data_IF_573679054678
#
_entry.id   IF_573679054678
#
_cell.length_a   1.000
_cell.length_b   1.000
_cell.length_c   1.000
_cell.angle_alpha   90.00
_cell.angle_beta   90.00
_cell.angle_gamma   90.00
#
_symmetry.space_group_name_H-M   'P 1'
#
loop_
_entity.id
_entity.type
_entity.pdbx_description
1 polymer ?
#
# COMPACT_ATOMS: atom_id res chain seq x y z
N UNK A 1 -6.44 -28.48 19.80
CA UNK A 1 -4.81 -28.50 19.97
C UNK A 1 -4.49 -29.85 18.81
N UNK A 2 -3.72 -29.47 18.14
CA UNK A 2 -3.14 -30.84 17.18
C UNK A 2 -2.74 -31.88 18.51
N UNK A 3 -2.69 -33.34 18.48
CA UNK A 3 -2.10 -34.23 19.35
C UNK A 3 -0.42 -33.75 19.48
N UNK A 4 0.04 -33.70 20.61
CA UNK A 4 1.37 -33.61 20.95
C UNK A 4 2.36 -34.10 20.21
N UNK A 5 1.65 -35.63 19.83
CA UNK A 5 2.70 -36.65 18.60
C UNK A 5 1.87 -36.74 17.71
N UNK A 6 2.29 -37.38 16.54
CA UNK A 6 1.41 -37.48 15.27
C UNK A 6 2.63 -38.70 15.01
N UNK A 7 2.25 -40.29 15.25
CA UNK A 7 3.46 -40.86 14.07
C UNK A 7 3.36 -40.37 12.61
N UNK A 8 4.58 -40.61 12.10
CA UNK A 8 4.96 -40.31 10.69
C UNK A 8 4.51 -41.36 9.59
N UNK A 9 4.29 -42.63 10.02
CA UNK A 9 3.99 -43.50 9.19
C UNK A 9 3.31 -44.57 9.63
N UNK A 10 2.52 -45.49 9.61
CA UNK A 10 2.04 -46.57 10.30
C UNK A 10 2.86 -47.55 11.49
N UNK A 11 3.06 -47.42 12.69
CA UNK A 11 3.45 -48.31 13.99
C UNK A 11 5.01 -47.29 13.58
N UNK A 12 4.66 -46.04 13.43
CA UNK A 12 6.00 -45.06 13.29
C UNK A 12 6.41 -44.63 15.22
N UNK A 13 5.61 -44.41 15.83
CA UNK A 13 5.83 -44.15 16.79
C UNK A 13 6.87 -45.47 17.57
N UNK A 14 7.02 -46.35 17.15
CA UNK A 14 8.08 -48.02 17.71
C UNK A 14 9.28 -47.99 17.05
N UNK A 15 9.11 -47.40 15.69
CA UNK A 15 10.47 -47.75 14.59
C UNK A 15 11.84 -46.50 15.60
N UNK A 16 12.45 -46.96 15.79
CA UNK A 16 13.73 -46.42 16.09
C UNK A 16 14.06 -45.64 15.05
N UNK A 17 14.85 -44.08 14.68
CA UNK A 17 15.88 -43.61 13.60
C UNK A 17 16.68 -44.24 13.47
N UNK A 18 17.52 -44.86 12.43
CA UNK A 18 18.89 -45.48 12.33
C UNK A 18 19.39 -44.71 11.09
N UNK A 19 20.66 -44.52 10.99
CA UNK A 19 21.42 -44.49 9.58
C UNK A 19 21.04 -45.26 8.13
N UNK A 20 19.84 -46.22 8.32
CA UNK A 20 19.81 -46.53 7.43
C UNK A 20 18.18 -46.38 6.96
N UNK A 21 17.66 -45.87 7.53
CA UNK A 21 16.24 -44.81 7.80
C UNK A 21 16.10 -43.48 7.83
N UNK A 22 16.89 -43.03 8.56
CA UNK A 22 17.08 -41.24 8.28
C UNK A 22 16.36 -40.50 7.14
N UNK A 23 16.71 -40.60 6.15
CA UNK A 23 16.31 -40.05 4.91
C UNK A 23 14.83 -40.18 4.75
N UNK A 24 14.67 -41.50 5.30
CA UNK A 24 12.39 -41.51 5.23
C UNK A 24 12.23 -40.98 6.14
N UNK A 25 12.91 -40.70 7.07
CA UNK A 25 12.34 -40.10 8.27
C UNK A 25 12.38 -38.42 7.94
N UNK A 26 12.82 -38.21 7.71
CA UNK A 26 13.20 -36.47 7.13
C UNK A 26 12.22 -37.01 6.03
N UNK A 27 12.00 -37.40 4.54
CA UNK A 27 11.15 -37.03 3.90
C UNK A 27 9.50 -37.21 4.29
N UNK A 28 9.12 -38.27 5.12
CA UNK A 28 8.18 -38.00 6.19
C UNK A 28 7.65 -36.94 7.15
N UNK A 29 8.81 -36.27 7.87
CA UNK A 29 8.79 -35.26 8.58
C UNK A 29 8.24 -33.97 7.55
N UNK A 30 9.05 -33.76 6.76
CA UNK A 30 8.46 -32.76 5.47
C UNK A 30 7.50 -33.19 5.21
N UNK A 31 6.97 -34.07 5.09
CA UNK A 31 6.01 -34.37 3.82
C UNK A 31 4.69 -34.26 5.47
N UNK A 32 4.68 -34.63 6.62
CA UNK A 32 3.58 -33.97 7.49
C UNK A 32 3.89 -32.71 7.78
N UNK A 33 4.69 -32.59 7.77
CA UNK A 33 4.81 -30.64 8.71
C UNK A 33 4.39 -29.52 7.22
N UNK A 34 4.83 -29.87 6.27
CA UNK A 34 4.24 -28.81 5.08
C UNK A 34 2.84 -29.42 4.39
N UNK A 35 2.30 -30.45 4.48
CA UNK A 35 1.13 -31.17 4.18
C UNK A 35 0.36 -31.69 4.43
N UNK A 36 0.27 -32.84 5.30
CA UNK A 36 -0.34 -33.70 6.38
C UNK A 36 -0.84 -33.09 7.28
N UNK A 37 -0.18 -32.59 7.93
CA UNK A 37 -1.07 -31.64 9.52
C UNK A 37 -1.42 -30.31 9.05
N UNK A 38 -1.14 -29.85 8.22
CA UNK A 38 -2.01 -28.37 7.74
C UNK A 38 -3.12 -28.43 6.63
N UNK A 39 -2.90 -29.49 6.39
CA UNK A 39 -4.31 -29.81 5.05
C UNK A 39 -5.54 -29.75 5.88
N UNK A 40 -6.22 -29.79 6.64
CA UNK A 40 -7.24 -29.79 6.93
C UNK A 40 -7.59 -28.49 7.28
N UNK A 41 -6.53 -27.51 8.07
CA UNK A 41 -6.65 -26.00 8.17
C UNK A 41 -6.46 -25.36 6.76
N UNK A 42 -5.72 -25.35 5.63
CA UNK A 42 -5.75 -25.38 4.65
C UNK A 42 -7.19 -25.55 3.63
N UNK A 43 -7.59 -26.95 4.05
CA UNK A 43 -9.30 -27.18 3.35
C UNK A 43 -10.47 -26.02 3.78
N UNK A 44 -10.07 -26.20 5.31
CA UNK A 44 -11.05 -24.70 5.94
C UNK A 44 -10.97 -23.54 5.36
N UNK A 45 -9.61 -23.74 5.23
CA UNK A 45 -9.73 -21.80 4.58
C UNK A 45 -10.13 -22.10 3.76
N UNK A 46 -9.83 -22.52 2.53
CA UNK A 46 -10.29 -23.08 0.97
C UNK A 46 -11.98 -22.71 0.84
N UNK A 47 -12.53 -23.38 2.34
CA UNK A 47 -13.68 -24.09 2.09
C UNK A 47 -14.79 -22.23 2.26
N UNK A 48 -14.14 -21.42 3.54
CA UNK A 48 -14.75 -20.55 3.15
C UNK A 48 -14.23 -19.07 2.36
N UNK A 49 -13.09 -19.18 1.93
CA UNK A 49 -12.80 -18.35 0.70
C UNK A 49 -13.30 -18.48 -0.19
N UNK A 50 -13.65 -19.41 -0.70
CA UNK A 50 -14.94 -20.25 -1.82
C UNK A 50 -16.65 -19.63 -1.10
N UNK A 51 -16.79 -19.50 -0.14
CA UNK A 51 -17.82 -19.08 0.36
C UNK A 51 -18.41 -17.41 -0.48
N UNK A 52 -17.13 -16.78 -0.72
CA UNK A 52 -17.01 -15.46 -0.51
C UNK A 52 -16.50 -15.29 -2.39
N UNK A 53 -14.95 -16.09 -2.90
CA UNK A 53 -14.90 -15.35 -4.08
C UNK A 53 -14.40 -17.04 -4.47
N UNK A 54 -14.96 -17.02 -5.78
CA UNK A 54 -14.84 -18.39 -7.14
C UNK A 54 -13.00 -18.88 -6.63
N UNK A 55 -12.21 -20.20 -6.55
CA UNK A 55 -11.42 -20.56 -5.85
C UNK A 55 -10.44 -20.47 -7.08
N UNK A 56 -11.26 -20.46 -8.74
CA UNK A 56 -10.31 -20.40 -9.60
C UNK A 56 -10.01 -19.00 -10.12
N UNK A 57 -10.39 -18.03 -9.37
CA UNK A 57 -9.79 -16.18 -9.42
C UNK A 57 -8.30 -16.75 -8.90
N UNK A 58 -8.32 -17.55 -7.90
CA UNK A 58 -7.46 -17.21 -6.92
C UNK A 58 -5.76 -17.89 -7.91
N UNK A 59 -6.31 -18.47 -8.69
CA UNK A 59 -5.19 -19.25 -9.78
C UNK A 59 -4.55 -18.69 -11.11
N UNK A 60 -5.58 -17.13 -11.05
CA UNK A 60 -4.89 -16.31 -12.03
C UNK A 60 -3.90 -15.10 -11.38
N UNK A 61 -3.88 -15.55 -10.29
CA UNK A 61 -2.84 -14.62 -9.62
C UNK A 61 -1.74 -14.98 -9.27
N UNK A 62 -0.44 -14.77 -9.33
CA UNK A 62 0.89 -15.17 -8.79
C UNK A 62 0.83 -14.93 -7.08
N UNK A 63 1.78 -15.35 -6.68
CA UNK A 63 2.05 -15.27 -5.09
C UNK A 63 2.26 -14.00 -4.72
N UNK A 64 3.31 -13.30 -5.82
CA UNK A 64 3.09 -11.80 -5.88
C UNK A 64 2.40 -10.91 -5.72
N UNK A 65 1.54 -11.18 -7.01
CA UNK A 65 -0.18 -10.54 -6.53
C UNK A 65 -0.72 -10.90 -5.62
N UNK A 66 -0.86 -11.82 -5.20
CA UNK A 66 -1.23 -11.75 -3.66
C UNK A 66 -0.68 -10.79 -2.60
N UNK A 67 0.62 -11.32 -2.66
CA UNK A 67 1.52 -10.73 -1.61
C UNK A 67 1.04 -9.12 -1.90
N UNK A 68 0.75 -8.19 -2.87
CA UNK A 68 0.36 -7.26 -2.86
C UNK A 68 -0.77 -7.08 -2.51
N UNK A 69 -1.79 -7.67 -3.02
CA UNK A 69 -3.46 -7.56 -2.73
C UNK A 69 -3.47 -8.34 -1.03
N UNK A 70 -2.61 -8.55 -0.42
CA UNK A 70 -2.87 -9.09 0.98
C UNK A 70 -1.92 -8.50 1.95
N UNK A 71 -0.76 -7.43 1.38
CA UNK A 71 0.32 -6.60 1.94
C UNK A 71 -0.59 -6.07 2.77
N UNK A 72 0.54 -6.11 4.17
CA UNK A 72 0.25 -5.74 5.46
C UNK A 72 0.19 -3.54 5.20
N UNK A 73 -0.57 -3.80 5.93
CA UNK A 73 -1.03 -2.04 5.83
C UNK A 73 0.31 -1.41 6.74
N UNK A 74 1.19 -2.00 7.92
CA UNK A 74 2.32 -1.27 7.45
C UNK A 74 3.52 -0.72 6.32
N UNK A 75 3.40 -1.77 4.96
CA UNK A 75 4.11 -1.71 3.85
C UNK A 75 3.84 0.03 3.55
N UNK A 76 5.45 0.61 3.43
CA UNK A 76 5.06 1.96 2.54
C UNK A 76 4.65 1.88 0.87
N UNK A 77 4.07 2.54 0.65
CA UNK A 77 3.02 2.66 -0.37
C UNK A 77 3.75 3.09 -1.93
N UNK A 78 5.05 3.52 -1.18
CA UNK A 78 6.19 4.19 -2.78
C UNK A 78 7.66 3.79 -1.89
N UNK A 79 7.98 2.03 -2.06
CA UNK A 79 9.30 1.89 -1.72
C UNK A 79 10.25 2.38 -2.28
N UNK A 80 10.16 3.10 -3.24
CA UNK A 80 11.36 3.67 -4.19
C UNK A 80 11.24 5.58 -3.66
N UNK A 81 10.61 5.40 -3.21
CA UNK A 81 10.96 6.78 -2.19
C UNK A 81 10.61 8.19 -2.95
N UNK A 82 11.66 9.05 -2.68
CA UNK A 82 11.09 10.15 -3.93
C UNK A 82 11.76 9.91 -5.43
N UNK A 83 12.60 8.87 -5.95
CA UNK A 83 12.32 8.83 -7.56
C UNK A 83 11.15 7.94 -7.69
N UNK A 84 10.44 7.11 -7.22
CA UNK A 84 9.53 6.42 -7.77
C UNK A 84 8.24 7.64 -7.86
N UNK A 85 8.38 8.27 -6.58
CA UNK A 85 7.25 9.52 -6.57
C UNK A 85 7.21 9.91 -7.96
N UNK A 86 8.51 10.66 -8.02
CA UNK A 86 8.73 11.60 -9.17
C UNK A 86 8.81 10.91 -10.65
N UNK A 87 8.89 9.36 -10.97
CA UNK A 87 8.73 9.53 -12.05
C UNK A 87 7.13 8.65 -12.33
N UNK A 88 5.94 8.84 -11.11
CA UNK A 88 4.67 8.49 -11.26
C UNK A 88 4.00 9.80 -11.42
N UNK A 89 4.51 11.15 -10.58
CA UNK A 89 4.01 11.95 -11.08
C UNK A 89 3.76 12.95 -12.12
N UNK A 90 2.58 13.28 -12.61
CA UNK A 90 2.59 14.97 -13.42
C UNK A 90 2.37 15.55 -13.01
N UNK A 91 3.26 17.08 -13.47
CA UNK A 91 2.72 18.54 -13.16
C UNK A 91 2.28 19.22 -14.30
N UNK A 92 1.30 19.83 -14.18
CA UNK A 92 0.36 20.68 -15.15
C UNK A 92 -0.23 21.76 -14.75
N UNK A 93 -0.61 22.81 -15.16
CA UNK A 93 -1.31 24.19 -14.99
C UNK A 93 -0.56 24.86 -13.86
N UNK A 94 0.91 25.40 -13.94
CA UNK A 94 1.43 26.09 -13.67
C UNK A 94 2.86 25.37 -12.84
N UNK A 95 2.86 24.28 -12.40
CA UNK A 95 3.84 23.46 -11.98
C UNK A 95 4.80 22.59 -12.92
N UNK A 96 6.33 22.94 -12.72
CA UNK A 96 6.74 21.61 -13.77
C UNK A 96 7.54 20.84 -12.84
N UNK A 97 8.08 20.13 -13.44
CA UNK A 97 8.78 18.54 -12.14
C UNK A 97 10.33 20.06 -11.40
N UNK A 98 10.46 20.49 -12.17
CA UNK A 98 11.75 21.61 -11.63
C UNK A 98 11.28 22.73 -10.69
N UNK A 99 9.94 22.83 -10.57
CA UNK A 99 9.54 23.85 -9.73
C UNK A 99 9.60 23.41 -8.15
N UNK A 100 10.04 24.60 -7.45
CA UNK A 100 10.89 24.61 -6.14
C UNK A 100 9.83 23.86 -5.19
N UNK A 101 8.58 23.96 -5.26
CA UNK A 101 7.14 23.49 -4.77
C UNK A 101 6.82 22.12 -4.94
N UNK A 102 7.24 21.54 -6.47
CA UNK A 102 7.38 20.51 -6.42
C UNK A 102 8.36 19.72 -5.81
N UNK A 103 9.65 19.87 -5.47
CA UNK A 103 10.46 19.02 -5.08
C UNK A 103 10.02 19.19 -3.34
N UNK A 104 9.49 19.90 -2.68
CA UNK A 104 9.07 19.91 -1.21
C UNK A 104 8.28 18.87 -1.46
N UNK A 105 7.27 19.53 -2.45
CA UNK A 105 6.17 18.01 -2.09
C UNK A 105 6.82 16.60 -2.52
N UNK A 106 7.76 16.32 -3.43
CA UNK A 106 8.73 14.93 -3.29
C UNK A 106 9.09 14.69 -2.07
N UNK A 107 9.92 15.60 -1.07
CA UNK A 107 10.55 15.22 -0.31
C UNK A 107 9.44 14.91 1.11
N UNK A 108 8.26 15.53 1.06
CA UNK A 108 7.31 15.23 2.51
C UNK A 108 6.87 14.21 1.90
N UNK A 109 6.63 13.92 0.95
CA UNK A 109 6.05 12.52 0.62
C UNK A 109 6.57 11.38 0.70
N UNK A 110 8.04 11.37 0.61
CA UNK A 110 9.05 10.44 0.39
C UNK A 110 9.41 10.30 2.36
N UNK A 111 9.36 11.54 2.90
CA UNK A 111 9.09 11.56 4.59
C UNK A 111 8.22 11.21 5.63
N UNK A 112 7.24 10.58 4.30
CA UNK A 112 5.62 10.34 5.31
C UNK A 112 5.95 8.77 6.06
N UNK A 113 5.35 8.90 7.03
CA UNK A 113 4.94 7.61 7.55
C UNK A 113 4.01 6.57 6.93
N UNK A 114 4.30 5.03 6.99
CA UNK A 114 2.96 4.39 5.48
C UNK A 114 1.35 5.26 6.34
N UNK A 115 1.27 4.95 7.51
CA UNK A 115 -0.23 5.88 7.86
C UNK A 115 -0.17 6.72 7.07
N UNK A 116 0.22 7.44 7.04
CA UNK A 116 0.00 9.39 6.05
C UNK A 116 0.24 9.15 4.52
N UNK A 117 0.95 8.04 4.72
CA UNK A 117 1.37 7.94 3.31
C UNK A 117 -0.10 7.18 2.35
N UNK A 118 -0.72 6.14 3.37
CA UNK A 118 -2.44 5.83 2.98
C UNK A 118 -3.22 7.13 2.78
N UNK A 119 -3.44 7.76 4.03
CA UNK A 119 -4.10 8.91 3.97
C UNK A 119 -4.22 10.20 2.56
N UNK A 120 -3.09 10.28 2.92
CA UNK A 120 -2.05 10.85 1.27
C UNK A 120 -3.33 10.44 0.13
N UNK A 121 -2.95 8.86 -0.06
CA UNK A 121 -3.49 8.36 -1.41
C UNK A 121 -4.89 8.70 -1.29
N UNK A 122 -5.78 8.27 0.01
CA UNK A 122 -6.95 8.52 -0.16
C UNK A 122 -7.33 9.90 -0.35
N UNK A 123 -7.01 10.61 0.18
CA UNK A 123 -7.23 12.33 -0.57
C UNK A 123 -7.04 12.65 -1.45
N UNK A 124 -6.00 11.99 -2.54
CA UNK A 124 -5.68 12.22 -4.27
C UNK A 124 -6.71 11.65 -4.88
N UNK A 125 -6.86 10.17 -4.05
CA UNK A 125 -7.92 9.41 -5.45
C UNK A 125 -9.02 8.70 -4.75
N UNK A 126 -9.37 9.12 -3.73
CA UNK A 126 -10.54 8.56 -2.64
C UNK A 126 -11.13 7.18 -2.14
N UNK A 127 -9.50 6.58 -2.70
CA UNK A 127 -9.21 5.00 -2.13
C UNK A 127 -8.03 4.67 -1.24
N UNK A 128 -8.12 3.75 -0.21
CA UNK A 128 -6.71 3.65 0.43
C UNK A 128 -5.66 2.80 0.14
N UNK A 129 -6.31 2.17 -0.99
CA UNK A 129 -5.21 1.28 -1.93
C UNK A 129 -4.73 2.18 -3.09
N UNK A 130 -3.66 1.71 -3.56
CA UNK A 130 -2.80 1.97 -4.84
C UNK A 130 -3.30 0.51 -5.64
N UNK A 131 -3.44 0.87 -7.44
CA UNK A 131 -3.37 0.04 -8.00
C UNK A 131 -2.07 -1.13 -7.83
N UNK A 132 -2.07 -2.47 -8.29
CA UNK A 132 -1.11 -2.95 -8.46
C UNK A 132 -0.38 -2.55 -9.53
N UNK A 133 0.83 -2.77 -8.72
CA UNK A 133 2.10 -1.68 -9.53
C UNK A 133 2.35 -0.30 -8.82
N UNK A 134 1.76 0.22 -7.90
CA UNK A 134 2.34 1.30 -7.45
C UNK A 134 1.62 3.09 -8.25
N UNK A 135 2.03 3.66 -7.24
CA UNK A 135 1.58 5.72 -8.23
C UNK A 135 1.73 5.11 -9.54
N UNK A 136 3.03 4.63 -10.16
CA UNK A 136 3.00 4.57 -11.91
C UNK A 136 1.49 4.00 -12.40
N UNK A 137 0.89 3.47 -11.59
CA UNK A 137 -0.10 2.34 -12.49
C UNK A 137 -1.66 3.35 -11.91
N UNK A 138 -1.54 4.62 -11.45
CA UNK A 138 -2.81 4.98 -11.20
C UNK A 138 -3.13 5.53 -12.98
N UNK A 139 -4.71 5.41 -12.62
CA UNK A 139 -5.40 6.34 -14.65
C UNK A 139 -6.81 6.43 -13.39
N UNK A 140 -6.85 8.11 -13.95
CA UNK A 140 -5.79 9.14 -14.27
C UNK A 140 -4.46 9.13 -13.57
N UNK A 141 -3.28 9.27 -13.83
CA UNK A 141 -1.86 9.95 -13.10
C UNK A 141 -2.08 10.64 -12.15
N UNK A 142 -1.14 10.38 -10.98
CA UNK A 142 -1.31 11.57 -9.97
C UNK A 142 -0.92 12.94 -10.78
N UNK A 143 -1.50 13.76 -10.74
CA UNK A 143 -1.44 15.34 -11.40
C UNK A 143 -1.82 16.12 -10.21
N UNK A 144 -0.34 17.37 -10.40
CA UNK A 144 -0.14 18.13 -9.53
C UNK A 144 -0.12 19.65 -10.20
N UNK A 145 -1.45 20.45 -9.70
CA UNK A 145 -1.48 21.73 -10.66
C UNK A 145 -1.41 22.78 -9.36
N UNK A 146 -1.13 24.09 -9.46
CA UNK A 146 -0.75 24.87 -8.99
C UNK A 146 -2.36 25.93 -8.48
N UNK A 147 -2.73 25.80 -7.15
CA UNK A 147 -4.05 26.47 -6.89
C UNK A 147 -3.58 27.69 -6.99
N UNK A 148 -4.75 28.07 -8.12
CA UNK A 148 -4.32 30.02 -8.60
C UNK A 148 -5.70 30.59 -6.83
N UNK A 149 -5.42 31.74 -6.41
CA UNK A 149 -5.71 32.22 -5.63
C UNK A 149 -6.65 33.33 -6.41
N UNK A 150 -7.87 34.32 -6.42
CA UNK A 150 -8.52 35.07 -6.70
C UNK A 150 -7.48 36.99 -6.52
N UNK A 151 -6.61 36.37 -6.18
CA UNK A 151 -5.42 37.50 -5.80
C UNK A 151 -4.13 37.35 -6.01
N UNK A 152 -4.14 36.64 -7.27
CA UNK A 152 -2.72 36.23 -7.58
C UNK A 152 -1.91 36.88 -8.09
N UNK A 153 -2.04 38.18 -7.32
CA UNK A 153 -0.83 38.96 -8.04
C UNK A 153 -0.11 39.78 -7.06
N UNK A 154 0.08 39.71 -5.94
CA UNK A 154 0.22 40.50 -4.95
C UNK A 154 0.89 39.71 -3.60
N UNK A 155 0.88 38.57 -3.12
CA UNK A 155 2.09 38.44 -1.81
C UNK A 155 1.88 37.02 -1.86
N UNK A 156 3.33 35.83 -1.87
CA UNK A 156 3.49 34.48 -1.56
C UNK A 156 3.06 34.18 0.38
N UNK A 157 2.89 35.35 0.64
CA UNK A 157 1.97 35.31 2.38
C UNK A 157 0.84 34.99 1.63
N UNK A 158 0.27 35.14 0.83
CA UNK A 158 -1.23 34.79 0.96
C UNK A 158 -1.49 33.46 0.68
N UNK A 159 -0.58 32.81 -0.52
CA UNK A 159 -0.92 31.20 -0.37
C UNK A 159 -0.50 30.35 0.76
N UNK A 160 0.18 30.86 2.14
CA UNK A 160 0.67 30.31 2.97
C UNK A 160 -0.87 29.92 3.99
N UNK A 161 -2.09 31.05 3.82
CA UNK A 161 -3.27 30.48 4.54
C UNK A 161 -4.23 29.37 3.99
N UNK A 162 -3.94 29.29 2.73
CA UNK A 162 -4.72 28.56 1.64
C UNK A 162 -4.39 26.81 2.11
N UNK A 163 -5.46 26.01 1.73
CA UNK A 163 -5.48 24.50 2.15
C UNK A 163 -5.58 23.98 0.54
N UNK A 164 -4.60 22.61 0.30
CA UNK A 164 -4.31 22.17 -0.74
C UNK A 164 -5.43 21.46 -0.71
N UNK A 165 -6.18 21.10 -2.22
CA UNK A 165 -7.59 20.49 -2.23
C UNK A 165 -7.18 19.39 -3.19
N UNK A 166 -7.92 18.15 -3.31
CA UNK A 166 -8.05 17.21 -4.37
C UNK A 166 -9.44 17.05 -5.16
N UNK A 167 -8.99 16.77 -6.48
CA UNK A 167 -10.49 16.20 -7.18
C UNK A 167 -9.92 14.82 -7.59
N UNK A 168 -10.90 13.85 -6.81
CA UNK A 168 -10.77 12.73 -6.83
C UNK A 168 -10.96 11.74 -8.01
N UNK A 169 -11.65 12.33 -8.76
CA UNK A 169 -12.39 11.50 -9.80
C UNK A 169 -11.52 11.34 -10.82
N UNK A 170 -10.32 12.37 -11.11
CA UNK A 170 -8.65 13.04 -11.72
C UNK A 170 -7.24 12.72 -11.21
N UNK A 171 -7.48 12.18 -9.79
CA UNK A 171 -6.65 12.28 -9.31
C UNK A 171 -5.65 13.56 -9.34
N UNK A 172 -6.22 14.73 -8.90
CA UNK A 172 -5.56 16.09 -9.11
C UNK A 172 -5.33 16.43 -7.63
N UNK A 173 -4.23 16.70 -7.43
CA UNK A 173 -3.45 17.64 -6.28
C UNK A 173 -3.48 19.06 -7.06
N UNK A 174 -4.67 19.83 -6.52
CA UNK A 174 -4.37 21.13 -6.47
C UNK A 174 -3.68 21.93 -5.10
N UNK A 175 -2.01 22.25 -5.61
CA UNK A 175 -1.19 22.87 -4.50
C UNK A 175 -0.63 24.55 -4.60
N UNK A 176 -1.35 25.03 -3.46
CA UNK A 176 -1.10 26.35 -3.20
C UNK A 176 0.70 26.42 -3.42
N UNK A 177 1.43 27.39 -3.85
CA UNK A 177 3.09 27.62 -4.05
C UNK A 177 3.27 28.43 -3.31
N UNK A 178 3.79 27.76 -1.70
CA UNK A 178 3.78 27.78 -0.25
C UNK A 178 4.64 28.86 0.01
N UNK A 179 5.32 29.90 0.79
CA UNK A 179 6.85 30.31 0.91
C UNK A 179 7.50 29.16 1.49
N UNK A 180 7.31 28.49 2.13
CA UNK A 180 8.43 27.06 2.86
C UNK A 180 8.00 25.70 2.51
N UNK A 181 8.66 24.79 2.82
CA UNK A 181 8.66 23.37 3.09
C UNK A 181 7.58 23.06 4.11
N UNK A 182 7.81 23.53 5.42
CA UNK A 182 7.37 23.52 6.48
C UNK A 182 6.19 23.98 6.79
N UNK A 183 5.53 24.89 6.14
CA UNK A 183 4.19 25.54 5.76
C UNK A 183 3.69 24.64 4.83
N UNK A 184 4.43 24.03 3.58
CA UNK A 184 3.26 22.98 3.08
C UNK A 184 3.15 21.58 3.53
N UNK A 185 4.04 21.16 4.66
CA UNK A 185 3.97 19.90 4.94
C UNK A 185 3.21 20.26 6.23
N UNK A 186 3.00 20.84 6.63
CA UNK A 186 2.00 21.27 8.15
C UNK A 186 0.62 21.34 7.56
N UNK A 187 0.58 22.08 6.31
CA UNK A 187 -0.66 22.48 5.37
C UNK A 187 -1.53 20.68 4.88
N UNK A 188 -0.72 19.91 4.39
CA UNK A 188 -1.15 18.76 3.54
C UNK A 188 -1.29 17.69 4.77
N UNK A 189 -0.44 17.73 6.20
CA UNK A 189 -0.92 16.72 6.94
C UNK A 189 -1.81 16.84 7.67
N UNK A 190 -2.34 18.41 7.98
CA UNK A 190 -3.51 19.00 7.97
C UNK A 190 -4.92 18.33 7.42
N UNK A 191 -4.73 18.43 5.68
CA UNK A 191 -5.46 18.06 5.26
C UNK A 191 -5.69 16.53 4.97
N UNK A 192 -4.74 15.73 5.30
CA UNK A 192 -4.83 14.39 4.88
C UNK A 192 -5.69 13.71 6.22
N UNK A 193 -5.57 14.30 7.25
CA UNK A 193 -5.90 14.19 8.75
C UNK A 193 -7.42 14.50 8.94
N UNK A 194 -8.02 16.00 8.67
CA UNK A 194 -8.77 15.92 8.76
C UNK A 194 -10.05 16.10 7.29
N UNK A 195 -9.54 15.66 6.21
CA UNK A 195 -9.97 15.22 5.08
C UNK A 195 -10.66 13.77 5.46
N UNK A 196 -10.52 12.88 6.50
CA UNK A 196 -11.18 11.68 6.58
C UNK A 196 -12.69 12.05 7.72
N UNK A 197 -12.61 13.14 8.45
CA UNK A 197 -13.43 13.55 8.96
C UNK A 197 -15.17 13.89 8.13
N UNK A 198 -14.42 14.87 7.15
CA UNK A 198 -15.38 15.06 6.32
C UNK A 198 -16.32 13.99 4.87
N UNK A 199 -15.89 12.92 5.20
CA UNK A 199 -16.37 11.91 4.45
C UNK A 199 -17.19 11.32 5.59
N UNK A 200 -17.34 11.16 6.21
CA UNK A 200 -18.30 10.57 7.53
C UNK A 200 -19.85 11.14 7.46
N UNK A 201 -20.05 12.81 6.73
CA UNK A 201 -20.96 13.32 7.35
C UNK A 201 -21.52 13.74 6.00
N UNK A 202 -21.66 12.77 4.80
CA UNK A 202 -22.15 13.02 3.33
C UNK A 202 -22.95 11.42 3.08
#
# INVERSE_FOLDING_TARGET
MPPSSMPLCDKGADRPVTTDNVVEFLDLTVTTMLDTAIRPQVDAFRAGFASIAPLHVLTMLSAADWSVLLADPSRQMWPGGADEIRAAMVCDHGYTMDSRAIGWLVDILAELAPDDQRLFVRFVTGSHRLPMGGLARLDPALTVVRKLTVDDASSSTANDAILPSASTCTNYLKLPDYSSKDIMRTKLLYCIHEGQLSFHLS
#
